data_IF_783727081588
#
_entry.id   IF_783727081588
#
_cell.length_a   1.000
_cell.length_b   1.000
_cell.length_c   1.000
_cell.angle_alpha   90.00
_cell.angle_beta   90.00
_cell.angle_gamma   90.00
#
_symmetry.space_group_name_H-M   'P 1'
#
loop_
_entity.id
_entity.type
_entity.pdbx_description
1 polymer ?
#
# COMPACT_ATOMS: atom_id res chain seq x y z
N UNK A 1 -24.09 -26.43 18.61
CA UNK A 1 -22.78 -26.10 18.48
C UNK A 1 -22.70 -25.52 17.43
N UNK A 2 -22.73 -24.21 16.86
CA UNK A 2 -22.38 -22.81 15.80
C UNK A 2 -21.22 -23.36 16.17
N UNK A 3 -20.93 -23.19 14.67
CA UNK A 3 -19.07 -23.43 14.34
C UNK A 3 -18.77 -21.89 14.15
N UNK A 4 -17.95 -21.90 15.72
CA UNK A 4 -16.49 -20.91 15.25
C UNK A 4 -16.12 -20.65 13.61
N UNK A 5 -16.30 -20.30 13.15
CA UNK A 5 -15.97 -19.69 11.48
C UNK A 5 -14.86 -19.16 11.98
N UNK A 6 -13.82 -19.82 11.99
CA UNK A 6 -12.43 -19.32 11.70
C UNK A 6 -12.19 -18.36 11.33
N UNK A 7 -12.41 -16.53 11.65
CA UNK A 7 -12.19 -15.77 10.77
C UNK A 7 -10.93 -15.79 10.72
N UNK A 8 -9.85 -16.55 9.64
CA UNK A 8 -8.90 -16.61 9.25
C UNK A 8 -8.67 -15.73 8.19
N UNK A 9 -7.98 -14.67 8.46
CA UNK A 9 -8.04 -13.59 7.27
C UNK A 9 -6.66 -13.94 6.53
N UNK A 10 -7.20 -14.05 5.23
CA UNK A 10 -6.52 -15.10 4.40
C UNK A 10 -4.58 -13.95 4.76
N UNK A 11 -3.39 -14.57 4.61
CA UNK A 11 -2.18 -13.92 4.48
C UNK A 11 -1.86 -12.97 3.78
N UNK A 12 -1.49 -11.95 4.08
CA UNK A 12 -0.69 -11.24 3.01
C UNK A 12 -0.28 -11.86 2.05
N UNK A 13 0.26 -11.25 0.89
CA UNK A 13 0.73 -11.50 -0.11
C UNK A 13 2.39 -10.94 -0.03
N UNK A 14 3.72 -12.07 0.37
CA UNK A 14 4.72 -11.31 0.72
C UNK A 14 5.21 -10.21 -0.30
N UNK A 15 6.22 -9.42 0.30
CA UNK A 15 6.06 -8.10 0.03
C UNK A 15 7.52 -8.26 -1.11
N UNK A 16 8.13 -9.38 -1.12
CA UNK A 16 8.87 -9.16 -2.45
C UNK A 16 8.60 -9.81 -4.03
N UNK A 17 7.20 -10.49 -4.09
CA UNK A 17 6.34 -10.24 -4.96
C UNK A 17 5.85 -9.01 -5.59
N UNK A 18 6.44 -9.05 -6.91
CA UNK A 18 6.52 -7.22 -7.14
C UNK A 18 4.68 -6.79 -7.83
N UNK A 19 4.75 -5.40 -7.15
CA UNK A 19 2.75 -5.25 -7.07
C UNK A 19 2.41 -5.47 -8.69
N UNK A 20 3.06 -5.24 -9.88
CA UNK A 20 2.34 -5.17 -11.00
C UNK A 20 2.67 -6.81 -11.68
N UNK A 21 3.00 -7.98 -11.02
CA UNK A 21 3.10 -9.36 -11.08
C UNK A 21 1.47 -9.80 -10.12
N UNK A 22 1.23 -8.94 -9.11
CA UNK A 22 0.17 -9.47 -8.44
C UNK A 22 -1.14 -8.56 -9.30
N UNK A 23 -1.12 -7.71 -10.21
CA UNK A 23 -2.43 -6.97 -10.80
C UNK A 23 -2.22 -7.86 -12.14
N UNK A 24 -1.10 -8.34 -12.34
CA UNK A 24 -1.15 -9.47 -13.88
C UNK A 24 -2.14 -10.81 -13.40
N UNK A 25 -1.71 -10.79 -11.96
CA UNK A 25 -2.27 -12.25 -11.36
C UNK A 25 -4.25 -12.03 -11.09
N UNK A 26 -4.70 -11.06 -10.60
CA UNK A 26 -6.14 -9.98 -10.66
C UNK A 26 -6.25 -10.11 -12.09
N UNK A 27 -5.88 -9.99 -13.02
CA UNK A 27 -6.41 -9.63 -14.46
C UNK A 27 -6.21 -10.97 -15.44
N UNK A 28 -5.81 -11.89 -15.07
CA UNK A 28 -5.67 -13.41 -15.27
C UNK A 28 -6.89 -14.30 -14.51
N UNK A 29 -6.89 -13.68 -13.30
CA UNK A 29 -8.18 -13.90 -12.66
C UNK A 29 -9.53 -13.56 -12.68
N UNK A 30 -9.91 -12.36 -13.19
CA UNK A 30 -10.59 -11.38 -14.28
C UNK A 30 -11.36 -12.42 -15.21
N UNK A 31 -9.93 -12.54 -16.37
CA UNK A 31 -10.62 -13.77 -17.48
C UNK A 31 -11.20 -14.71 -17.21
N UNK A 32 -10.44 -15.39 -16.22
CA UNK A 32 -11.08 -16.73 -15.53
C UNK A 32 -12.42 -17.05 -15.36
N UNK A 33 -13.05 -15.54 -14.58
CA UNK A 33 -13.94 -15.14 -13.96
C UNK A 33 -15.49 -15.23 -14.69
N UNK A 34 -14.97 -14.63 -16.18
CA UNK A 34 -15.63 -14.15 -17.33
C UNK A 34 -15.76 -15.38 -18.03
N UNK A 35 -14.58 -16.59 -18.49
CA UNK A 35 -14.48 -17.59 -18.91
C UNK A 35 -15.54 -18.48 -18.41
N UNK A 36 -15.60 -18.90 -16.96
CA UNK A 36 -16.27 -19.60 -16.04
C UNK A 36 -18.32 -19.06 -15.97
N UNK A 37 -18.36 -17.86 -16.23
CA UNK A 37 -19.45 -17.27 -15.95
C UNK A 37 -20.37 -17.77 -14.53
N UNK A 38 -21.88 -18.79 -14.51
CA UNK A 38 -22.36 -18.52 -13.20
C UNK A 38 -21.38 -19.07 -12.30
N UNK A 39 -20.58 -20.31 -12.65
CA UNK A 39 -19.86 -20.92 -11.73
C UNK A 39 -18.53 -20.05 -11.56
N UNK A 40 -18.34 -18.75 -11.52
CA UNK A 40 -17.26 -18.19 -11.11
C UNK A 40 -17.12 -18.16 -9.94
N UNK A 41 -18.21 -18.47 -8.97
CA UNK A 41 -18.89 -17.93 -7.33
C UNK A 41 -17.56 -17.89 -6.56
N UNK A 42 -16.41 -19.20 -6.61
CA UNK A 42 -15.65 -19.01 -5.10
C UNK A 42 -14.06 -17.97 -6.36
N UNK A 43 -14.19 -17.68 -7.26
CA UNK A 43 -12.90 -16.67 -7.82
C UNK A 43 -13.79 -15.70 -7.59
N UNK A 44 -14.59 -14.96 -7.15
CA UNK A 44 -14.99 -13.78 -7.05
C UNK A 44 -14.69 -13.54 -5.16
N UNK A 45 -14.48 -14.37 -4.67
CA UNK A 45 -14.22 -14.51 -3.17
C UNK A 45 -12.27 -13.91 -3.19
N UNK A 46 -11.79 -14.87 -4.46
CA UNK A 46 -9.98 -14.72 -4.34
C UNK A 46 -9.82 -13.12 -4.94
N UNK A 47 -10.73 -12.79 -5.83
CA UNK A 47 -10.74 -11.67 -6.60
C UNK A 47 -10.35 -10.48 -5.90
N UNK A 48 -11.74 -10.32 -5.21
CA UNK A 48 -11.84 -9.18 -3.91
C UNK A 48 -10.75 -9.37 -3.01
N UNK A 49 -10.33 -10.62 -2.32
CA UNK A 49 -8.68 -10.57 -1.75
C UNK A 49 -7.80 -9.84 -2.43
N UNK A 50 -7.33 -10.32 -3.76
CA UNK A 50 -6.36 -9.64 -4.29
C UNK A 50 -6.61 -8.25 -4.55
N UNK A 51 -7.64 -7.97 -4.52
CA UNK A 51 -8.01 -6.50 -4.54
C UNK A 51 -7.33 -5.60 -3.66
N UNK A 52 -8.05 -6.37 -2.33
CA UNK A 52 -7.88 -5.78 -1.04
C UNK A 52 -5.85 -5.45 -0.91
N UNK A 53 -5.10 -6.86 -1.36
CA UNK A 53 -3.69 -7.02 -1.30
C UNK A 53 -2.86 -5.73 -1.89
N UNK A 54 -3.80 -5.29 -3.35
CA UNK A 54 -3.26 -4.19 -4.26
C UNK A 54 -3.56 -2.81 -3.56
N UNK A 55 -4.86 -2.57 -2.75
CA UNK A 55 -5.41 -1.73 -2.37
C UNK A 55 -3.92 -0.98 -1.04
N UNK A 56 -3.94 -2.11 0.06
CA UNK A 56 -3.35 -2.33 1.10
C UNK A 56 -1.53 -1.85 0.34
N UNK A 57 -1.26 -2.56 -0.49
CA UNK A 57 0.17 -1.53 -1.10
C UNK A 57 0.58 -0.48 -1.26
N UNK A 58 -0.79 0.60 -2.43
CA UNK A 58 -0.64 1.41 -2.59
C UNK A 58 -1.01 2.57 -1.44
N UNK A 59 -2.04 2.22 -0.57
CA UNK A 59 -2.09 2.81 0.89
C UNK A 59 -0.66 3.32 1.27
N UNK A 60 0.02 1.53 1.14
CA UNK A 60 1.33 1.81 2.76
C UNK A 60 2.00 2.71 1.33
N UNK A 61 2.47 2.51 0.01
CA UNK A 61 2.82 3.33 -0.51
C UNK A 61 2.94 4.48 0.09
N UNK A 62 1.33 5.40 -0.71
CA UNK A 62 1.46 6.92 -0.07
C UNK A 62 1.94 7.47 1.22
N UNK A 63 1.35 6.67 2.17
CA UNK A 63 1.81 7.23 3.49
C UNK A 63 3.58 7.02 3.98
N UNK A 64 4.14 5.89 3.20
CA UNK A 64 5.36 6.10 3.22
C UNK A 64 6.32 7.73 2.56
N UNK A 65 5.50 8.00 1.19
CA UNK A 65 5.76 9.11 0.48
C UNK A 65 5.33 10.28 1.12
N UNK A 66 4.23 10.72 1.88
CA UNK A 66 4.07 11.31 2.49
C UNK A 66 4.85 11.67 3.57
N UNK A 67 5.10 10.95 4.67
CA UNK A 67 5.93 11.04 5.53
C UNK A 67 7.43 11.22 5.24
N UNK A 68 7.76 10.60 3.81
CA UNK A 68 9.25 11.48 3.57
C UNK A 68 9.19 12.93 3.37
N UNK A 69 7.67 13.07 2.45
CA UNK A 69 7.96 15.14 2.24
C UNK A 69 7.83 15.77 3.36
N UNK A 70 7.28 14.91 4.65
CA UNK A 70 6.92 15.67 6.16
C UNK A 70 8.60 15.82 6.67
N UNK A 71 9.28 14.93 6.41
CA UNK A 71 10.53 15.10 6.86
C UNK A 71 11.61 15.71 6.37
N UNK A 72 11.74 15.87 4.81
CA UNK A 72 11.94 16.49 3.79
C UNK A 72 11.85 18.48 4.17
N UNK A 73 10.93 18.72 4.17
CA UNK A 73 9.98 20.02 4.89
C UNK A 73 10.72 20.69 6.36
N UNK A 74 10.84 19.35 7.34
CA UNK A 74 11.48 19.70 8.93
C UNK A 74 12.47 20.15 8.60
N UNK A 75 13.58 19.35 7.56
CA UNK A 75 14.88 19.16 7.46
C UNK A 75 15.14 20.81 7.00
N UNK A 76 14.32 21.49 5.59
CA UNK A 76 14.47 22.76 5.23
C UNK A 76 13.85 23.57 6.34
N UNK A 77 13.27 23.20 6.62
CA UNK A 77 12.77 24.56 8.00
C UNK A 77 13.88 24.61 8.80
N UNK A 78 14.31 23.66 9.44
CA UNK A 78 15.88 23.78 10.30
C UNK A 78 16.94 23.91 10.11
N UNK A 79 17.37 24.13 8.81
CA UNK A 79 18.37 24.41 8.08
C UNK A 79 17.97 25.76 7.68
N UNK A 80 16.97 26.28 7.20
CA UNK A 80 16.35 27.58 7.57
C UNK A 80 16.94 28.27 8.80
N UNK A 81 16.20 27.87 9.35
CA UNK A 81 16.67 28.58 11.07
C UNK A 81 17.53 28.62 11.66
N UNK A 82 18.65 27.94 11.22
CA UNK A 82 20.22 27.88 11.44
C UNK A 82 20.73 28.73 10.70
N UNK A 83 20.66 29.02 9.71
CA UNK A 83 21.05 30.34 8.71
C UNK A 83 20.82 31.14 9.01
N UNK A 84 19.83 31.56 9.55
CA UNK A 84 19.39 33.05 10.49
C UNK A 84 19.96 32.90 11.66
N UNK A 85 20.46 32.50 12.34
CA UNK A 85 21.16 32.18 13.87
C UNK A 85 22.20 33.04 13.18
N UNK A 86 23.06 32.26 12.58
CA UNK A 86 24.46 32.27 12.19
C UNK A 86 24.82 33.98 11.55
N UNK A 87 23.67 34.34 10.96
CA UNK A 87 23.57 35.93 10.46
C UNK A 87 23.45 36.51 11.53
N UNK A 88 22.44 36.65 12.02
CA UNK A 88 22.23 37.54 13.47
C UNK A 88 23.49 37.45 14.48
N UNK A 89 24.61 36.85 14.31
CA UNK A 89 25.82 36.41 15.21
C UNK A 89 27.08 37.31 14.78
N UNK A 90 26.57 37.50 13.49
CA UNK A 90 28.07 37.83 12.84
C UNK A 90 27.98 39.64 12.44
N UNK A 91 26.82 40.17 13.18
CA UNK A 91 26.46 41.60 12.73
C UNK A 91 26.52 42.48 13.97
N UNK A 92 27.46 42.04 15.32
CA UNK A 92 28.15 42.85 16.18
C UNK A 92 29.72 43.23 16.29
#
# INVERSE_FOLDING_TARGET
MEAERMTSQPSDIPLHVPLADIEKGRDRLAQEIVARGDDATPLLELYAWVEGQIEKRLQNRSIFEAARARVAQMKTAGQAASVNETKGLSGV
#
